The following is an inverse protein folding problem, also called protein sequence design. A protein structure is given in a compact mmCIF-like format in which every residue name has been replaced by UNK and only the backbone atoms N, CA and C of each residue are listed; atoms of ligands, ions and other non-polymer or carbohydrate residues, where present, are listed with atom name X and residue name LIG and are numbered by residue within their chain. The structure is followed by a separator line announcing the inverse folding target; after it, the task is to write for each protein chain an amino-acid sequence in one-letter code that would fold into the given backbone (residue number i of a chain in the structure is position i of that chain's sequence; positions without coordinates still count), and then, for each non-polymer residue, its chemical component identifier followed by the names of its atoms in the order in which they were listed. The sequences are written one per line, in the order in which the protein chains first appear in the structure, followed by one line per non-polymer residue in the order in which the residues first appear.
data_IF_097602683273
#
_entry.id   IF_097602683273
#
_cell.length_a   1.000
_cell.length_b   1.000
_cell.length_c   1.000
_cell.angle_alpha   90.00
_cell.angle_beta   90.00
_cell.angle_gamma   90.00
#
_symmetry.space_group_name_H-M   'P 1'
#
loop_
_entity.id
_entity.type
_entity.pdbx_description
1 polymer ?
#
# COMPACT_ATOMS: atom_id res chain seq x y z
N UNK A 1 -10.88 8.41 -1.09
CA UNK A 1 -9.39 9.40 -1.23
C UNK A 1 -8.98 7.67 -2.43
N UNK A 2 -8.36 8.06 -4.01
CA UNK A 2 -7.80 7.17 -4.14
C UNK A 2 -6.33 6.86 -4.95
N UNK A 3 -5.47 5.70 -4.08
CA UNK A 3 -4.53 5.79 -4.10
C UNK A 3 -3.55 4.64 -5.15
N UNK A 4 -2.83 4.71 -5.84
CA UNK A 4 -2.15 3.56 -6.47
C UNK A 4 -0.57 3.19 -5.98
N UNK A 5 -0.19 2.50 -5.62
CA UNK A 5 1.22 2.36 -5.16
C UNK A 5 1.68 0.98 -6.12
N UNK A 6 3.05 1.33 -6.11
CA UNK A 6 3.66 0.58 -7.33
C UNK A 6 5.15 0.56 -6.45
N UNK A 7 5.60 -0.81 -6.69
CA UNK A 7 6.78 -1.29 -5.83
C UNK A 7 7.94 -2.31 -6.65
N UNK A 8 8.70 -2.29 -6.92
CA UNK A 8 9.91 -2.78 -7.36
C UNK A 8 9.73 -4.67 -6.55
N UNK A 9 10.06 -5.38 -8.16
CA UNK A 9 9.92 -7.14 -7.69
C UNK A 9 10.63 -7.46 -6.84
N UNK A 10 11.65 -7.28 -5.85
CA UNK A 10 12.00 -7.99 -5.02
C UNK A 10 11.38 -7.61 -3.31
N UNK A 11 11.90 -8.35 -2.21
CA UNK A 11 11.52 -8.53 -1.12
C UNK A 11 11.57 -6.92 -0.44
N UNK A 12 12.69 -6.17 -0.85
CA UNK A 12 13.19 -5.21 -0.26
C UNK A 12 12.42 -4.04 -0.63
N UNK A 13 10.91 -3.85 -1.82
CA UNK A 13 10.78 -2.71 -1.78
C UNK A 13 9.17 -3.44 -1.46
N UNK A 14 8.74 -4.81 -1.91
CA UNK A 14 7.04 -5.55 -1.58
C UNK A 14 7.10 -4.85 -0.17
N UNK A 15 7.64 -5.53 0.62
CA UNK A 15 7.55 -5.44 2.18
C UNK A 15 6.96 -4.12 2.62
N UNK A 16 7.84 -3.15 2.39
CA UNK A 16 7.29 -1.54 2.69
C UNK A 16 5.87 -1.34 2.05
N UNK A 17 6.27 -1.69 0.67
CA UNK A 17 4.75 -1.35 0.30
C UNK A 17 3.70 -2.30 1.10
N UNK A 18 3.51 -3.38 1.60
CA UNK A 18 2.69 -4.08 1.77
C UNK A 18 2.29 -3.30 3.58
N UNK A 19 3.32 -3.38 3.86
CA UNK A 19 3.19 -2.58 5.85
C UNK A 19 2.75 -1.21 5.32
N UNK A 20 2.92 -0.09 4.36
CA UNK A 20 2.00 0.94 3.91
C UNK A 20 1.05 0.38 3.89
N UNK A 21 0.40 -0.27 2.81
CA UNK A 21 -1.06 -0.85 2.51
C UNK A 21 -1.69 -1.02 3.31
N UNK A 22 -1.10 -1.49 4.46
CA UNK A 22 -2.22 -2.11 5.72
C UNK A 22 -2.23 -1.12 7.07
N UNK A 23 -1.46 -0.17 6.88
CA UNK A 23 -1.66 0.82 7.95
C UNK A 23 -2.70 1.98 7.03
N UNK A 24 -2.30 1.90 5.85
CA UNK A 24 -3.66 3.17 5.14
C UNK A 24 -5.34 2.27 5.17
N UNK A 25 -5.34 0.86 5.14
CA UNK A 25 -6.56 0.10 5.74
C UNK A 25 -6.72 0.50 6.67
N UNK A 26 -6.04 0.35 7.88
CA UNK A 26 -6.66 0.77 9.25
C UNK A 26 -6.99 2.11 9.46
N UNK A 27 -6.01 3.10 9.08
CA UNK A 27 -6.19 4.64 9.56
C UNK A 27 -7.46 5.13 8.70
N UNK A 28 -7.59 4.53 7.35
CA UNK A 28 -8.10 5.69 6.16
C UNK A 28 -9.56 4.31 5.80
N UNK A 29 -10.72 3.81 6.50
CA UNK A 29 -11.49 3.03 6.10
C UNK A 29 -12.19 3.31 4.37
N UNK A 30 -12.29 4.30 3.79
CA UNK A 30 -12.69 4.76 2.79
C UNK A 30 -12.02 5.02 1.64
N UNK A 31 -10.08 4.45 2.18
CA UNK A 31 -9.45 4.55 0.79
C UNK A 31 -9.58 3.38 -0.36
N UNK A 32 -9.33 3.95 -1.04
CA UNK A 32 -9.76 2.17 -2.53
C UNK A 32 -7.99 2.87 -2.91
N UNK A 33 -7.39 1.96 -2.87
CA UNK A 33 -6.05 1.45 -2.95
C UNK A 33 -6.27 0.68 -3.96
N UNK A 34 -5.08 0.75 -4.98
CA UNK A 34 -4.59 -0.37 -6.05
C UNK A 34 -3.36 -0.41 -6.06
N UNK A 35 -2.61 -1.57 -6.65
CA UNK A 35 -0.95 -1.64 -6.63
C UNK A 35 -0.92 -2.94 -7.42
#
# INVERSE_FOLDING_TARGET
MRILIAAGGTGGHIYPALAVIANLRERVPDVELRW
#
